data_IF_915002709143
#
_entry.id   IF_915002709143
#
_cell.length_a   1.000
_cell.length_b   1.000
_cell.length_c   1.000
_cell.angle_alpha   90.00
_cell.angle_beta   90.00
_cell.angle_gamma   90.00
#
_symmetry.space_group_name_H-M   'P 1'
#
loop_
_entity.id
_entity.type
_entity.pdbx_description
1 polymer ?
#
# COMPACT_ATOMS: atom_id res chain seq x y z
N UNK A 1 14.63 -5.82 3.23
CA UNK A 1 13.50 -6.12 3.47
C UNK A 1 11.90 -5.85 2.91
N UNK A 2 11.60 -7.55 2.69
CA UNK A 2 10.03 -7.29 1.95
C UNK A 2 9.18 -6.97 2.56
N UNK A 3 8.71 -5.53 2.47
CA UNK A 3 7.62 -5.15 3.68
C UNK A 3 6.18 -5.97 3.06
N UNK A 4 5.95 -6.19 1.92
CA UNK A 4 4.63 -7.35 1.65
C UNK A 4 4.70 -8.54 2.27
N UNK A 5 6.05 -9.01 2.79
CA UNK A 5 6.27 -10.27 3.36
C UNK A 5 6.76 -10.50 4.60
N UNK A 6 6.07 -9.91 5.11
CA UNK A 6 6.30 -9.80 7.09
C UNK A 6 6.82 -10.95 7.74
N UNK A 7 6.01 -12.16 7.47
CA UNK A 7 6.57 -13.59 7.78
C UNK A 7 7.95 -14.04 7.74
N UNK A 8 8.67 -13.54 6.94
CA UNK A 8 9.87 -13.94 6.59
C UNK A 8 10.92 -12.84 7.09
N UNK A 9 10.57 -11.58 7.88
CA UNK A 9 11.66 -10.66 8.30
C UNK A 9 12.07 -10.86 9.50
N UNK A 10 11.94 -12.26 10.17
CA UNK A 10 13.16 -12.69 11.08
C UNK A 10 14.33 -13.59 10.04
N UNK A 11 13.63 -13.98 9.17
CA UNK A 11 14.92 -14.83 8.68
C UNK A 11 16.15 -14.05 7.91
N UNK A 12 15.56 -12.43 7.52
CA UNK A 12 16.16 -11.56 6.65
C UNK A 12 17.49 -10.79 7.77
N UNK A 13 16.83 -10.66 9.22
CA UNK A 13 17.38 -10.28 10.57
C UNK A 13 18.61 -11.11 10.97
N UNK A 14 18.66 -12.67 10.73
CA UNK A 14 19.93 -13.07 11.01
C UNK A 14 21.12 -13.36 9.79
N UNK A 15 20.61 -12.18 8.90
CA UNK A 15 21.94 -12.13 8.08
C UNK A 15 22.67 -10.74 8.72
N UNK A 16 24.02 -11.03 9.22
CA UNK A 16 24.59 -10.07 9.71
C UNK A 16 25.15 -8.55 9.20
N UNK A 17 25.40 -8.24 8.13
CA UNK A 17 25.29 -7.11 7.32
C UNK A 17 24.26 -5.99 7.56
N UNK A 18 22.96 -6.85 8.28
CA UNK A 18 21.87 -5.89 8.45
C UNK A 18 22.05 -4.97 9.73
N UNK A 19 22.69 -5.74 10.51
CA UNK A 19 22.88 -5.42 11.85
C UNK A 19 23.49 -4.15 12.42
N UNK A 20 24.55 -3.71 11.64
CA UNK A 20 25.63 -2.40 11.90
C UNK A 20 24.69 -1.19 11.10
N UNK A 21 24.09 -1.19 10.24
CA UNK A 21 23.85 0.18 10.01
C UNK A 21 22.38 0.75 10.40
N UNK A 22 21.54 -0.48 10.72
CA UNK A 22 19.48 -0.52 10.40
C UNK A 22 19.32 -1.22 11.69
N UNK A 23 19.85 -0.98 12.61
CA UNK A 23 19.87 -2.22 14.18
C UNK A 23 18.61 -1.11 15.06
N UNK A 24 18.25 0.27 14.94
CA UNK A 24 17.59 0.77 15.97
C UNK A 24 16.60 0.61 15.59
N UNK A 25 16.21 1.48 14.18
CA UNK A 25 15.04 1.09 13.39
C UNK A 25 14.19 0.37 12.87
N UNK A 26 15.01 -0.73 12.70
CA UNK A 26 14.65 -2.34 12.36
C UNK A 26 14.68 -3.19 13.94
N UNK A 27 15.06 -2.63 14.90
CA UNK A 27 14.58 -3.25 16.08
C UNK A 27 13.30 -2.34 16.54
N UNK A 28 12.83 -1.67 16.21
CA UNK A 28 11.60 -0.81 16.68
C UNK A 28 10.66 -1.57 16.02
N UNK A 29 10.60 -1.72 14.17
CA UNK A 29 9.67 -2.06 13.65
C UNK A 29 9.60 -3.49 13.83
N UNK A 30 10.39 -4.02 14.20
CA UNK A 30 10.21 -5.65 14.62
C UNK A 30 9.37 -5.92 15.95
N UNK A 31 9.60 -4.91 16.67
CA UNK A 31 8.46 -4.74 17.76
C UNK A 31 6.79 -4.72 17.40
N UNK A 32 6.60 -3.92 15.82
CA UNK A 32 5.38 -3.95 15.72
C UNK A 32 5.00 -4.98 14.42
N UNK A 33 5.70 -5.94 14.53
CA UNK A 33 5.60 -7.03 13.63
C UNK A 33 4.28 -7.62 13.74
N UNK A 34 3.28 -8.17 12.79
CA UNK A 34 2.18 -8.74 13.26
C UNK A 34 2.27 -10.15 14.14
N UNK A 35 2.05 -11.10 15.32
CA UNK A 35 2.35 -12.26 15.58
C UNK A 35 1.25 -13.13 15.33
N UNK A 36 1.38 -13.13 13.80
CA UNK A 36 0.39 -14.65 13.18
C UNK A 36 -1.31 -14.20 12.82
N UNK A 37 -1.47 -12.91 12.65
CA UNK A 37 -2.57 -12.25 12.29
C UNK A 37 -2.07 -11.18 11.49
N UNK A 38 -2.82 -10.96 10.38
CA UNK A 38 -2.82 -9.59 9.79
C UNK A 38 -2.73 -8.09 10.48
N UNK A 39 -2.92 -8.29 11.57
CA UNK A 39 -3.12 -7.28 12.52
C UNK A 39 -2.01 -6.28 12.58
N UNK A 40 -1.94 -4.90 11.90
CA UNK A 40 -1.05 -3.93 11.91
C UNK A 40 -1.76 -3.27 12.69
N UNK A 41 -2.42 -3.01 13.86
CA UNK A 41 -3.09 -1.73 14.57
C UNK A 41 -1.63 -0.99 15.52
N UNK A 42 -0.36 -1.43 15.71
CA UNK A 42 0.67 -1.12 16.12
C UNK A 42 1.76 -0.22 15.24
N UNK A 43 0.97 -0.09 13.79
CA UNK A 43 2.24 0.62 13.39
C UNK A 43 1.44 1.77 13.29
N UNK A 44 0.26 2.58 13.33
CA UNK A 44 -0.22 3.62 13.53
C UNK A 44 0.62 4.87 13.12
N UNK A 45 0.68 4.89 12.08
CA UNK A 45 1.97 6.60 11.28
C UNK A 45 0.94 7.71 11.15
N UNK A 46 1.03 8.41 11.31
CA UNK A 46 0.32 9.89 11.13
C UNK A 46 0.33 10.01 9.39
N UNK A 47 1.23 9.36 9.18
CA UNK A 47 1.23 9.66 7.22
C UNK A 47 2.30 8.81 6.78
N UNK A 48 1.63 8.31 5.56
CA UNK A 48 3.00 7.61 4.65
C UNK A 48 2.63 8.19 3.44
N UNK A 49 4.23 7.70 2.68
CA UNK A 49 4.84 8.40 1.65
C UNK A 49 5.33 6.97 0.72
N UNK A 50 5.19 6.48 -0.19
CA UNK A 50 5.36 5.67 -0.69
C UNK A 50 5.86 5.56 -2.44
N UNK A 51 6.87 5.43 -3.22
CA UNK A 51 6.73 5.04 -4.53
C UNK A 51 7.28 3.69 -4.65
N UNK A 52 5.84 2.51 -4.42
CA UNK A 52 6.42 1.30 -4.96
C UNK A 52 7.03 1.03 -6.21
N UNK A 53 7.10 -0.11 -6.33
CA UNK A 53 7.66 -0.94 -7.71
C UNK A 53 6.46 -0.47 -8.87
N UNK A 54 6.20 -0.07 -10.25
CA UNK A 54 4.96 -0.28 -11.04
C UNK A 54 4.94 -1.64 -11.34
N UNK A 55 6.08 -2.23 -11.06
CA UNK A 55 6.48 -3.89 -12.10
C UNK A 55 6.37 -4.74 -11.21
N UNK A 56 5.46 -6.20 -12.02
CA UNK A 56 6.12 -7.38 -11.27
C UNK A 56 5.11 -7.58 -10.78
N UNK A 57 4.75 -9.17 -10.86
CA UNK A 57 3.80 -9.56 -9.66
C UNK A 57 4.38 -10.81 -9.00
N UNK A 58 3.12 -10.48 -7.69
CA UNK A 58 3.18 -11.53 -6.65
C UNK A 58 2.84 -12.79 -7.27
N UNK A 59 2.65 -13.87 -6.97
CA UNK A 59 2.21 -15.09 -7.40
C UNK A 59 2.09 -16.09 -6.00
N UNK A 60 2.93 -15.94 -5.06
CA UNK A 60 3.41 -16.62 -3.89
C UNK A 60 1.96 -16.69 -3.00
N UNK A 61 0.83 -17.68 -3.08
CA UNK A 61 -0.04 -17.65 -2.32
C UNK A 61 -0.39 -17.49 -0.71
N UNK A 62 1.05 -17.32 -0.38
CA UNK A 62 1.08 -17.19 1.09
C UNK A 62 1.01 -16.12 1.50
N UNK A 63 1.86 -15.18 0.32
CA UNK A 63 1.96 -13.63 0.42
C UNK A 63 0.50 -13.30 0.30
N UNK A 64 0.16 -13.64 -0.99
CA UNK A 64 -1.40 -13.02 -1.53
C UNK A 64 -2.66 -13.57 -0.65
N UNK A 65 -2.64 -14.28 -0.07
CA UNK A 65 -3.56 -15.26 1.57
C UNK A 65 -3.49 -13.87 2.56
N UNK A 66 -2.34 -12.97 2.44
CA UNK A 66 -2.84 -11.68 3.30
C UNK A 66 -3.45 -10.65 2.87
N UNK A 67 -3.57 -10.67 1.70
CA UNK A 67 -4.04 -9.22 1.01
C UNK A 67 -5.91 -9.39 0.61
N UNK A 68 -6.62 -8.72 0.87
CA UNK A 68 -7.95 -8.31 0.24
C UNK A 68 -7.82 -8.18 -1.26
N UNK A 69 -6.91 -7.03 -1.39
CA UNK A 69 -6.46 -7.06 -2.81
C UNK A 69 -6.38 -8.11 -4.02
N UNK A 70 -5.66 -9.32 -3.23
CA UNK A 70 -5.30 -10.00 -4.01
C UNK A 70 -6.68 -11.17 -4.57
N UNK A 71 -8.12 -10.59 -3.91
CA UNK A 71 -9.31 -11.07 -4.50
C UNK A 71 -9.57 -10.64 -5.79
N UNK A 72 -10.17 -11.20 -6.91
CA UNK A 72 -10.80 -10.11 -7.96
C UNK A 72 -12.08 -9.44 -7.20
N UNK A 73 -12.89 -8.83 -8.15
CA UNK A 73 -14.07 -8.14 -7.93
C UNK A 73 -15.06 -9.36 -7.18
N UNK A 74 -15.17 -10.54 -7.76
CA UNK A 74 -16.24 -11.60 -7.51
C UNK A 74 -15.60 -12.25 -6.60
N UNK A 75 -15.07 -12.19 -5.52
CA UNK A 75 -14.53 -12.66 -4.06
C UNK A 75 -13.28 -13.61 -4.64
N UNK A 76 -12.98 -14.30 -5.77
CA UNK A 76 -12.34 -15.10 -5.89
C UNK A 76 -10.36 -14.88 -6.02
N UNK A 77 -9.64 -15.59 -5.29
CA UNK A 77 -8.48 -15.46 -5.03
C UNK A 77 -7.79 -15.46 -6.52
N UNK A 78 -7.18 -14.49 -7.00
CA UNK A 78 -6.09 -14.34 -8.03
C UNK A 78 -4.89 -15.41 -7.81
N UNK A 79 -4.79 -15.81 -9.19
CA UNK A 79 -3.17 -16.61 -9.32
C UNK A 79 -2.34 -15.87 -9.15
N UNK A 80 -2.07 -14.20 -9.65
CA UNK A 80 -1.24 -13.41 -9.45
C UNK A 80 -2.05 -11.64 -9.08
N UNK A 81 -1.14 -11.17 -8.27
CA UNK A 81 -1.08 -9.50 -8.51
C UNK A 81 -0.53 -9.15 -8.40
N UNK A 82 -0.37 -7.34 -8.96
CA UNK A 82 0.42 -6.55 -9.18
C UNK A 82 1.44 -6.03 -8.23
N UNK A 83 2.24 -5.95 -7.73
CA UNK A 83 3.00 -5.39 -6.65
C UNK A 83 2.31 -4.03 -6.43
N UNK A 84 2.47 -3.28 -7.04
CA UNK A 84 1.79 -1.92 -6.67
C UNK A 84 0.38 -1.99 -5.72
N UNK A 85 -0.38 -2.99 -6.26
CA UNK A 85 -1.70 -2.92 -5.72
C UNK A 85 -1.45 -3.69 -4.55
N UNK A 86 -0.66 -4.63 -3.92
CA UNK A 86 -0.68 -4.80 -2.65
C UNK A 86 0.01 -3.87 -1.77
N UNK A 87 0.78 -3.04 -2.24
CA UNK A 87 1.57 -1.68 -1.61
C UNK A 87 0.34 -0.93 -1.32
N UNK A 88 -0.76 -0.75 -2.20
CA UNK A 88 -1.89 0.41 -1.92
C UNK A 88 -2.50 -0.09 -0.07
N UNK A 89 -2.65 -1.27 0.07
CA UNK A 89 -3.41 -1.90 1.06
C UNK A 89 -2.47 -2.14 1.99
N UNK A 90 -0.75 -2.43 2.10
CA UNK A 90 -0.46 -2.48 3.14
C UNK A 90 0.37 -1.15 3.86
N UNK A 91 -0.05 -0.14 3.15
CA UNK A 91 0.53 1.49 3.14
C UNK A 91 -0.76 2.03 3.83
N UNK A 92 -2.54 1.39 3.46
CA UNK A 92 -3.18 1.75 3.95
C UNK A 92 -3.44 0.96 5.60
N UNK A 93 -2.69 -0.37 5.58
CA UNK A 93 -2.45 -1.00 6.93
C UNK A 93 -1.77 0.03 7.51
N UNK A 94 -0.56 0.21 7.42
CA UNK A 94 0.38 1.12 8.48
C UNK A 94 -0.14 2.45 8.97
N UNK A 95 -1.65 2.86 8.01
CA UNK A 95 -1.89 4.13 8.66
C UNK A 95 -2.67 4.54 9.64
N UNK A 96 -2.72 5.27 10.42
CA UNK A 96 -3.52 5.03 11.71
C UNK A 96 -5.18 5.71 10.80
N UNK A 97 -6.22 5.57 11.97
CA UNK A 97 -7.63 6.36 11.17
C UNK A 97 -7.26 8.04 11.28
N UNK A 98 -7.91 8.48 10.35
CA UNK A 98 -7.57 10.15 10.41
C UNK A 98 -6.48 10.25 9.55
N UNK A 99 -4.96 9.46 9.53
CA UNK A 99 -4.10 9.53 9.01
C UNK A 99 -4.12 10.03 7.43
N UNK A 100 -2.93 10.36 6.82
CA UNK A 100 -2.85 10.95 5.33
C UNK A 100 -1.82 9.93 4.73
N UNK A 101 -2.13 9.53 3.03
CA UNK A 101 -1.37 8.70 2.59
C UNK A 101 -1.02 9.67 1.07
N UNK A 102 0.03 9.82 0.87
CA UNK A 102 0.49 10.03 -0.60
C UNK A 102 1.46 8.70 -1.16
N UNK A 103 0.56 8.18 -2.39
CA UNK A 103 1.37 6.80 -3.32
C UNK A 103 1.10 7.41 -4.66
N UNK A 104 2.59 6.77 -5.37
CA UNK A 104 2.72 6.89 -6.36
C UNK A 104 1.94 5.82 -7.77
N UNK A 105 1.23 5.59 -8.00
CA UNK A 105 0.46 5.01 -8.72
C UNK A 105 0.49 5.12 -10.56
N UNK A 106 0.65 3.51 -11.20
CA UNK A 106 0.35 3.55 -12.53
C UNK A 106 -0.67 4.20 -12.62
N UNK A 107 -0.72 5.49 -14.00
CA UNK A 107 -2.66 5.91 -14.40
C UNK A 107 -3.35 5.33 -14.71
N UNK A 108 -3.22 3.25 -15.54
CA UNK A 108 -4.47 2.40 -15.12
C UNK A 108 -4.57 2.45 -14.62
N UNK A 109 -4.51 2.33 -12.98
CA UNK A 109 -5.00 2.17 -11.71
C UNK A 109 -6.30 2.78 -11.69
N UNK A 110 -6.28 4.44 -12.22
CA UNK A 110 -7.32 5.20 -11.74
C UNK A 110 -8.43 5.14 -13.19
N UNK A 111 -8.01 4.64 -14.74
CA UNK A 111 -8.92 4.38 -15.72
C UNK A 111 -9.32 3.44 -15.98
N UNK A 112 -8.44 1.90 -15.79
CA UNK A 112 -8.71 0.71 -15.96
C UNK A 112 -10.08 0.49 -15.56
N UNK A 113 -11.33 -0.12 -16.43
CA UNK A 113 -12.35 -0.86 -15.78
C UNK A 113 -12.33 -2.12 -14.85
N UNK A 114 -11.07 -2.54 -15.29
CA UNK A 114 -10.71 -4.03 -14.13
C UNK A 114 -10.11 -3.61 -13.12
N UNK A 115 -9.68 -2.48 -12.80
CA UNK A 115 -9.29 -2.09 -11.44
C UNK A 115 -10.45 -1.16 -10.58
N UNK A 116 -11.39 -1.17 -11.09
CA UNK A 116 -12.58 -0.68 -10.57
C UNK A 116 -12.65 -1.38 -8.83
N UNK A 117 -12.87 -2.68 -8.17
CA UNK A 117 -12.38 -3.18 -7.62
C UNK A 117 -11.34 -2.54 -6.15
N UNK A 118 -9.97 -1.89 -7.31
CA UNK A 118 -9.31 -1.20 -5.57
C UNK A 118 -9.77 0.27 -5.78
N UNK A 119 -10.32 0.89 -6.99
CA UNK A 119 -10.73 2.08 -6.59
C UNK A 119 -11.67 2.46 -5.48
N UNK A 120 -13.21 1.24 -5.68
CA UNK A 120 -14.02 0.99 -4.32
C UNK A 120 -13.00 0.74 -3.05
N UNK A 121 -11.97 -0.49 -3.23
CA UNK A 121 -11.35 -0.21 -1.22
C UNK A 121 -10.94 0.81 -0.97
N UNK A 122 -10.07 1.72 -1.97
CA UNK A 122 -9.93 2.70 -1.70
C UNK A 122 -11.07 3.81 -0.92
N UNK A 123 -11.58 4.30 -1.73
CA UNK A 123 -12.88 4.65 -1.70
C UNK A 123 -13.75 4.22 -0.42
N UNK A 124 -13.75 3.05 0.24
CA UNK A 124 -14.67 2.77 1.14
C UNK A 124 -13.61 3.24 2.44
N UNK A 125 -12.44 2.74 2.70
CA UNK A 125 -11.59 2.97 3.82
C UNK A 125 -11.01 4.29 3.92
N UNK A 126 -11.04 5.21 2.75
CA UNK A 126 -10.41 6.42 2.62
C UNK A 126 -11.34 7.59 1.76
N UNK A 127 -11.15 9.01 2.34
CA UNK A 127 -11.36 10.40 1.50
C UNK A 127 -10.43 10.29 0.44
N UNK A 128 -10.40 10.77 -0.85
CA UNK A 128 -9.83 10.79 -1.84
C UNK A 128 -9.84 11.85 -1.62
N UNK A 129 -8.26 12.92 -1.25
CA UNK A 129 -8.25 14.24 -1.30
C UNK A 129 -7.70 14.88 -2.69
N UNK A 130 -6.90 14.11 -3.60
CA UNK A 130 -6.33 14.78 -4.73
C UNK A 130 -5.79 13.64 -6.00
N UNK A 131 -6.13 13.42 -6.65
CA UNK A 131 -5.00 12.99 -7.94
C UNK A 131 -4.51 13.69 -8.81
N UNK A 132 -3.12 13.85 -8.58
CA UNK A 132 -2.09 14.55 -8.94
C UNK A 132 -1.05 13.67 -10.34
N UNK A 133 -1.78 14.25 -11.59
CA UNK A 133 -0.88 13.59 -12.85
C UNK A 133 0.74 14.27 -13.10
N UNK A 134 1.79 12.55 -13.30
CA UNK A 134 2.78 13.06 -13.81
C UNK A 134 3.03 13.54 -14.72
N UNK A 135 3.99 14.56 -15.20
CA UNK A 135 4.36 14.44 -16.47
C UNK A 135 5.17 12.73 -17.26
N UNK A 136 5.01 12.56 -18.19
CA UNK A 136 5.32 11.17 -18.87
C UNK A 136 6.75 11.10 -18.84
N UNK A 137 7.48 12.00 -18.47
CA UNK A 137 9.05 11.93 -18.39
C UNK A 137 10.08 11.78 -17.17
N UNK A 138 8.81 12.20 -16.00
CA UNK A 138 9.52 11.60 -14.46
C UNK A 138 10.40 10.75 -14.52
N UNK A 139 9.93 9.90 -14.33
CA UNK A 139 10.64 8.59 -14.19
C UNK A 139 11.33 8.12 -15.45
N UNK A 140 11.64 8.70 -16.58
CA UNK A 140 12.38 8.24 -17.33
C UNK A 140 14.14 8.47 -16.73
N UNK A 141 14.72 7.32 -17.43
CA UNK A 141 14.90 6.36 -18.40
C UNK A 141 14.35 4.79 -17.83
N UNK A 142 14.11 4.82 -16.55
CA UNK A 142 13.93 3.68 -16.03
C UNK A 142 12.55 3.10 -16.03
N UNK A 143 11.30 4.03 -16.88
CA UNK A 143 10.63 3.42 -17.60
C UNK A 143 9.56 4.76 -17.70
N UNK A 144 8.38 4.41 -18.85
CA UNK A 144 7.48 5.38 -19.91
C UNK A 144 6.03 5.08 -18.95
N UNK A 145 6.03 4.30 -18.05
CA UNK A 145 4.25 4.17 -17.08
C UNK A 145 4.48 5.80 -17.20
N UNK A 146 2.97 6.29 -17.68
CA UNK A 146 2.41 7.37 -16.80
C UNK A 146 1.91 6.90 -15.38
N UNK A 147 2.48 8.14 -14.46
CA UNK A 147 1.63 7.89 -13.22
C UNK A 147 1.16 9.24 -12.46
N UNK A 148 0.32 9.10 -11.48
CA UNK A 148 -0.18 9.81 -10.38
C UNK A 148 0.09 9.64 -9.45
N UNK A 149 -0.25 10.64 -8.78
CA UNK A 149 0.08 10.95 -7.03
C UNK A 149 -1.41 10.58 -6.65
N UNK A 150 -1.44 9.62 -5.51
CA UNK A 150 -3.02 9.67 -5.21
C UNK A 150 -2.50 10.02 -3.31
N UNK A 151 -3.48 11.07 -3.44
CA UNK A 151 -3.67 11.65 -1.71
C UNK A 151 -5.14 11.29 -1.36
N UNK A 152 -4.91 10.52 0.01
CA UNK A 152 -6.10 10.11 1.14
C UNK A 152 -5.85 10.37 2.17
N UNK A 153 -6.88 10.51 2.97
CA UNK A 153 -6.78 10.26 4.53
C UNK A 153 -8.01 9.26 4.87
N UNK A 154 -7.12 8.56 5.78
CA UNK A 154 -8.52 7.93 6.19
C UNK A 154 -9.63 7.65 7.27
N UNK A 155 -10.57 7.47 6.84
CA UNK A 155 -11.80 7.75 7.49
C UNK A 155 -11.25 7.77 9.26
N UNK A 156 -11.77 8.75 9.88
CA UNK A 156 -11.70 8.35 11.36
C UNK A 156 -13.00 9.08 11.55
N UNK A 157 -14.55 9.07 12.80
CA UNK A 157 -15.08 9.66 13.43
C UNK A 157 -15.11 10.74 13.80
N UNK A 158 -13.61 10.99 14.07
CA UNK A 158 -13.25 12.52 15.03
C UNK A 158 -12.28 13.43 13.81
N UNK A 159 -11.63 12.84 13.05
CA UNK A 159 -10.81 13.94 12.01
C UNK A 159 -10.99 13.34 10.87
N UNK A 160 -11.38 12.52 10.35
CA UNK A 160 -12.61 12.28 9.13
C UNK A 160 -13.32 12.01 9.09
N UNK A 161 -14.44 12.11 9.25
CA UNK A 161 -15.97 11.93 9.22
C UNK A 161 -15.85 10.96 8.02
N UNK A 162 -16.26 9.84 8.40
CA UNK A 162 -17.36 9.47 6.72
C UNK A 162 -17.96 9.83 5.89
N UNK A 163 -17.61 10.66 4.46
CA UNK A 163 -18.92 11.73 3.95
C UNK A 163 -19.07 10.59 2.39
N UNK A 164 -20.43 10.94 1.94
CA UNK A 164 -21.12 10.44 0.89
C UNK A 164 -20.33 11.38 -0.28
N UNK A 165 -20.12 12.65 -0.26
CA UNK A 165 -20.33 13.63 -1.04
C UNK A 165 -19.00 14.36 -0.73
N UNK A 166 -18.42 14.84 -1.72
CA UNK A 166 -16.90 15.84 -1.24
C UNK A 166 -16.15 15.78 -2.13
N UNK A 167 -15.24 17.50 -2.54
CA UNK A 167 -14.32 17.50 -3.80
C UNK A 167 -13.15 16.79 -3.53
N UNK A 168 -12.97 16.52 -4.59
CA UNK A 168 -11.21 16.10 -5.20
C UNK A 168 -10.94 17.26 -6.00
N UNK A 169 -9.77 17.06 -5.63
CA UNK A 169 -8.85 18.16 -6.21
C UNK A 169 -7.79 16.93 -7.17
#
# INVERSE_FOLDING_TARGET
LNTLDYSRWNEVIKQEEWNDTYNGGFKKLKKLQPKGSNDFSKFNFDIVMANPPFAGDIKEQTILSHYELAKNSKGKWQKKVGRDILFIERNLNFLRPGGRMAVVLPQGRFNNASDKYIRDYIAERCRILAVVGLDGNVFKPHTATKTSVLFVQKWDDKLCPKKEDYPIF
#
